data_IF_492178714201
#
_entry.id   IF_492178714201
#
_cell.length_a   1.000
_cell.length_b   1.000
_cell.length_c   1.000
_cell.angle_alpha   90.00
_cell.angle_beta   90.00
_cell.angle_gamma   90.00
#
_symmetry.space_group_name_H-M   'P 1'
#
loop_
_entity.id
_entity.type
_entity.pdbx_description
1 polymer ?
#
# COMPACT_ATOMS: atom_id res chain seq x y z
N UNK A 1 -5.16 -8.24 4.93
CA UNK A 1 -3.72 -8.11 5.01
C UNK A 1 -4.36 -6.69 4.77
N UNK A 2 -4.09 -5.68 5.94
CA UNK A 2 -4.56 -4.18 5.26
C UNK A 2 -3.21 -3.09 5.18
N UNK A 3 -3.24 -1.86 4.51
CA UNK A 3 -2.24 -1.02 4.73
C UNK A 3 -2.48 -0.21 5.51
N UNK A 4 -1.56 1.42 5.45
CA UNK A 4 -1.88 2.03 6.55
C UNK A 4 -2.69 3.46 6.16
N UNK A 5 -2.92 3.47 4.89
CA UNK A 5 -4.35 4.34 4.41
C UNK A 5 -5.44 3.61 5.32
N UNK A 6 -5.56 2.78 5.53
CA UNK A 6 -6.75 2.84 6.48
C UNK A 6 -7.43 3.46 7.18
N UNK A 7 -6.63 3.58 7.66
CA UNK A 7 -6.72 5.19 8.83
C UNK A 7 -7.46 6.33 8.56
N UNK A 8 -7.26 6.62 7.16
CA UNK A 8 -8.02 7.42 6.58
C UNK A 8 -9.00 6.90 5.48
N UNK A 9 -9.30 5.60 5.89
CA UNK A 9 -10.32 5.06 4.54
C UNK A 9 -10.28 4.92 3.20
N UNK A 10 -8.69 4.73 3.13
CA UNK A 10 -8.58 5.10 1.45
C UNK A 10 -7.33 4.28 1.12
N UNK A 11 -7.59 2.98 2.26
CA UNK A 11 -6.46 1.70 2.17
C UNK A 11 -6.89 0.94 1.16
N UNK A 12 -5.77 -0.09 1.05
CA UNK A 12 -6.13 -1.33 -0.04
C UNK A 12 -6.08 -2.17 1.02
N UNK A 13 -6.71 -3.65 0.97
CA UNK A 13 -6.83 -4.14 1.74
C UNK A 13 -6.89 -5.73 0.42
N UNK A 14 -6.59 -7.00 1.00
CA UNK A 14 -6.34 -8.13 0.30
C UNK A 14 -6.66 -9.34 1.45
N UNK A 15 -7.80 -9.83 1.62
CA UNK A 15 -7.86 -11.37 2.09
C UNK A 15 -7.77 -12.84 1.30
N UNK A 16 -7.56 -13.68 1.96
CA UNK A 16 -8.24 -15.25 1.56
C UNK A 16 -8.76 -15.74 2.22
N UNK A 17 -9.70 -16.68 1.77
CA UNK A 17 -10.77 -17.55 2.63
C UNK A 17 -9.67 -18.55 2.96
N UNK A 18 -9.81 -18.95 3.78
CA UNK A 18 -9.76 -20.76 4.58
C UNK A 18 -10.17 -21.74 3.64
N UNK A 19 -9.65 -22.90 4.02
CA UNK A 19 -10.42 -24.23 3.42
C UNK A 19 -11.81 -24.49 3.81
N UNK A 20 -12.44 -23.85 4.97
CA UNK A 20 -13.87 -24.49 5.45
C UNK A 20 -14.19 -22.83 5.58
N UNK A 21 -13.88 -21.69 4.99
CA UNK A 21 -14.66 -20.40 4.83
C UNK A 21 -15.68 -20.48 3.62
N UNK A 22 -16.33 -20.08 3.85
CA UNK A 22 -17.66 -20.15 2.67
C UNK A 22 -17.88 -18.80 1.76
N UNK A 23 -17.97 -18.73 0.89
CA UNK A 23 -18.78 -17.37 0.02
C UNK A 23 -19.51 -16.25 0.96
N UNK A 24 -20.18 -16.38 1.87
CA UNK A 24 -21.19 -15.77 2.81
C UNK A 24 -19.93 -15.29 3.36
N UNK A 25 -18.62 -16.10 3.95
CA UNK A 25 -18.01 -15.46 4.95
C UNK A 25 -17.15 -14.09 4.53
N UNK A 26 -16.55 -14.61 3.43
CA UNK A 26 -15.99 -14.04 2.30
C UNK A 26 -17.18 -11.95 2.57
N UNK A 27 -17.87 -12.31 1.96
CA UNK A 27 -19.08 -11.09 1.51
C UNK A 27 -19.56 -10.40 2.60
N UNK A 28 -19.23 -11.03 4.42
CA UNK A 28 -19.33 -10.56 5.30
C UNK A 28 -18.17 -9.64 5.88
N UNK A 29 -17.11 -10.32 5.39
CA UNK A 29 -15.87 -9.68 6.08
C UNK A 29 -15.36 -8.21 4.83
N UNK A 30 -15.92 -8.28 3.40
CA UNK A 30 -15.90 -7.20 2.46
C UNK A 30 -16.97 -6.19 2.81
N UNK A 31 -17.85 -6.70 3.46
CA UNK A 31 -19.09 -5.80 4.11
C UNK A 31 -18.47 -5.22 5.38
N UNK A 32 -17.98 -5.56 6.34
CA UNK A 32 -17.40 -5.28 7.16
C UNK A 32 -16.31 -4.26 6.90
N UNK A 33 -15.07 -4.46 5.91
CA UNK A 33 -13.77 -3.50 5.51
C UNK A 33 -14.34 -2.56 4.61
N UNK A 34 -15.22 -2.72 3.92
CA UNK A 34 -15.20 -1.70 3.04
C UNK A 34 -15.64 -0.31 3.05
N UNK A 35 -15.29 0.29 4.37
CA UNK A 35 -15.49 1.63 5.08
C UNK A 35 -14.07 1.81 4.91
N UNK A 36 -12.88 1.05 5.13
CA UNK A 36 -11.34 1.17 4.99
C UNK A 36 -10.91 1.72 3.62
N UNK A 37 -11.41 1.58 3.04
CA UNK A 37 -11.12 1.56 1.07
C UNK A 37 -10.97 0.24 0.22
N UNK A 38 -10.57 0.25 -0.54
CA UNK A 38 -10.72 -1.07 -1.55
C UNK A 38 -10.55 -2.40 -0.88
N UNK A 39 -11.40 -3.59 -0.88
CA UNK A 39 -11.04 -4.79 -0.57
C UNK A 39 -11.65 -5.46 -1.19
N UNK A 40 -10.23 -6.61 -2.06
CA UNK A 40 -9.64 -7.65 -2.92
C UNK A 40 -10.25 -8.68 -1.72
N UNK A 41 -11.02 -10.17 -2.60
CA UNK A 41 -10.83 -11.72 -2.26
C UNK A 41 -9.62 -12.25 -3.16
N UNK A 42 -8.58 -12.89 -2.90
CA UNK A 42 -8.02 -13.76 -3.71
C UNK A 42 -6.69 -14.78 -3.08
N UNK A 43 -6.16 -15.73 -3.83
CA UNK A 43 -5.47 -16.52 -3.46
C UNK A 43 -4.36 -16.03 -2.33
N UNK A 44 -4.24 -16.92 -1.59
CA UNK A 44 -3.35 -16.60 -0.47
C UNK A 44 -2.06 -16.46 -0.57
N UNK A 45 -1.27 -16.99 -1.94
CA UNK A 45 -0.02 -16.56 -2.62
C UNK A 45 -0.16 -14.49 -2.89
N UNK A 46 -0.98 -14.34 -2.96
CA UNK A 46 -1.63 -13.12 -3.13
C UNK A 46 -1.30 -12.20 -1.71
N UNK A 47 -1.31 -12.46 -0.73
CA UNK A 47 -1.37 -11.74 0.50
C UNK A 47 0.50 -11.00 0.43
N UNK A 48 1.09 -12.18 -0.04
CA UNK A 48 2.88 -11.79 0.45
C UNK A 48 3.04 -11.00 -1.12
N UNK A 49 2.57 -10.81 -2.20
CA UNK A 49 2.25 -10.24 -3.01
C UNK A 49 2.00 -8.64 -2.88
N UNK A 50 1.04 -8.24 -2.11
CA UNK A 50 0.13 -7.29 -1.56
C UNK A 50 1.17 -6.78 -0.63
N UNK A 51 1.69 -7.45 0.52
CA UNK A 51 2.71 -7.07 1.20
C UNK A 51 3.41 -5.89 0.69
N UNK A 52 4.88 -6.77 -0.69
CA UNK A 52 5.71 -6.06 -1.17
C UNK A 52 4.99 -4.83 -1.74
N UNK A 53 3.78 -4.99 -2.38
CA UNK A 53 2.61 -3.59 -3.42
C UNK A 53 2.53 -2.63 -2.89
N UNK A 54 1.67 -2.59 -1.27
CA UNK A 54 1.29 -1.61 -0.35
C UNK A 54 1.62 -1.40 0.68
N UNK A 55 2.09 -2.82 1.22
CA UNK A 55 2.72 -2.72 2.91
C UNK A 55 4.21 -1.66 2.92
N UNK A 56 5.06 -1.83 1.79
CA UNK A 56 6.18 -1.84 2.28
C UNK A 56 6.56 0.03 2.20
N UNK A 57 5.65 0.99 2.27
CA UNK A 57 6.36 1.88 2.26
C UNK A 57 6.74 2.94 1.22
N UNK A 58 7.04 2.57 -0.19
CA UNK A 58 7.73 2.56 -0.93
C UNK A 58 7.14 4.12 -1.41
N UNK A 59 5.90 4.31 -1.76
CA UNK A 59 5.43 5.65 -1.97
C UNK A 59 5.81 6.57 -1.06
N UNK A 60 6.23 6.59 0.15
CA UNK A 60 6.67 7.75 0.69
C UNK A 60 7.90 8.02 0.92
N UNK A 61 8.94 7.29 0.48
CA UNK A 61 10.45 7.40 -0.02
C UNK A 61 10.15 8.26 -1.46
N UNK A 62 8.68 7.72 -2.04
CA UNK A 62 8.73 8.94 -4.00
C UNK A 62 8.05 10.19 -3.14
N UNK A 63 7.27 10.50 -1.97
CA UNK A 63 6.56 11.94 -1.68
C UNK A 63 8.46 12.48 -1.42
N UNK A 64 8.97 11.76 -0.25
CA UNK A 64 10.04 12.49 0.25
C UNK A 64 11.10 12.65 -1.04
N UNK A 65 11.01 12.04 -1.50
CA UNK A 65 12.58 12.48 -3.02
C UNK A 65 11.88 13.86 -3.63
N UNK A 66 10.46 13.85 -4.09
CA UNK A 66 10.16 14.76 -4.52
C UNK A 66 10.31 16.23 -3.82
N UNK A 67 9.79 15.94 -2.21
CA UNK A 67 9.91 17.34 -1.65
C UNK A 67 11.46 17.64 -1.63
N UNK A 68 12.74 16.64 -1.47
CA UNK A 68 13.51 17.00 -1.38
C UNK A 68 14.17 17.78 -2.48
N UNK A 69 13.95 17.36 -3.67
CA UNK A 69 13.98 17.72 -5.27
C UNK A 69 13.95 18.82 -5.45
N UNK A 70 12.67 19.62 -4.86
CA UNK A 70 12.01 21.10 -4.60
C UNK A 70 13.21 21.62 -3.93
N UNK A 71 13.35 21.39 -2.35
CA UNK A 71 13.90 21.69 -1.40
C UNK A 71 15.30 22.58 -1.92
N UNK A 72 16.42 21.10 -2.94
CA UNK A 72 17.55 21.31 -3.59
C UNK A 72 17.45 22.28 -4.70
N UNK A 73 16.06 22.85 -5.60
CA UNK A 73 15.85 23.65 -6.03
C UNK A 73 15.68 25.51 -5.43
N UNK A 74 15.75 25.42 -3.72
CA UNK A 74 15.24 26.30 -3.40
C UNK A 74 13.56 27.01 -2.78
N UNK A 75 13.09 25.67 -3.16
CA UNK A 75 11.57 26.03 -2.36
C UNK A 75 11.80 25.67 -0.96
N UNK A 76 11.33 26.49 -0.02
CA UNK A 76 10.82 26.30 1.51
C UNK A 76 10.75 24.84 1.53
N UNK A 77 11.12 24.04 2.96
CA UNK A 77 11.07 22.25 3.18
C UNK A 77 9.29 22.19 3.32
N UNK A 78 8.90 23.13 4.24
CA UNK A 78 7.21 22.83 4.81
C UNK A 78 6.31 22.98 2.99
N UNK A 79 6.63 23.45 2.45
CA UNK A 79 5.78 23.89 1.16
C UNK A 79 6.15 23.14 0.21
N UNK A 80 7.59 22.22 0.07
CA UNK A 80 7.73 21.36 -0.77
C UNK A 80 7.15 20.15 -0.18
N UNK A 81 7.04 19.72 0.76
CA UNK A 81 6.42 18.62 1.45
C UNK A 81 4.96 18.52 1.40
N UNK A 82 4.76 19.92 1.92
CA UNK A 82 2.92 20.10 1.32
C UNK A 82 1.99 19.64 -0.21
N UNK A 83 2.92 20.46 -0.73
CA UNK A 83 2.93 20.36 -2.39
C UNK A 83 3.30 18.40 -2.91
N UNK A 84 4.30 18.04 -2.34
CA UNK A 84 4.83 16.96 -2.96
C UNK A 84 3.86 15.77 -2.49
N UNK A 85 2.92 15.81 -1.26
CA UNK A 85 1.97 15.34 -0.70
C UNK A 85 0.93 15.34 -1.21
N UNK A 86 0.38 16.71 -1.67
CA UNK A 86 -0.85 16.89 -2.70
C UNK A 86 -0.71 16.47 -3.89
N UNK A 87 0.25 16.07 -4.45
CA UNK A 87 0.43 16.19 -6.09
C UNK A 87 0.46 14.45 -5.85
N UNK A 88 0.86 13.47 -4.99
CA UNK A 88 0.52 12.56 -4.61
C UNK A 88 -0.60 12.26 -4.74
N UNK A 89 -1.31 12.66 -3.89
CA UNK A 89 -2.61 12.23 -3.22
C UNK A 89 -3.49 12.26 -4.81
N UNK A 90 -3.50 13.80 -5.41
CA UNK A 90 -4.04 14.23 -7.02
C UNK A 90 -3.94 13.12 -8.02
N UNK A 91 -2.71 12.33 -8.09
CA UNK A 91 -2.31 11.65 -8.86
C UNK A 91 -2.60 10.12 -8.63
N UNK A 92 -3.01 9.79 -7.36
CA UNK A 92 -3.68 8.60 -7.00
C UNK A 92 -4.70 7.99 -7.40
N UNK A 93 -5.44 9.46 -7.18
CA UNK A 93 -6.81 10.08 -7.02
C UNK A 93 -7.44 9.40 -9.06
N UNK A 94 -6.16 10.61 -9.79
CA UNK A 94 -6.63 10.29 -11.02
C UNK A 94 -6.68 8.56 -11.55
N UNK A 95 -5.24 8.12 -11.32
CA UNK A 95 -5.73 7.23 -11.70
C UNK A 95 -6.44 6.19 -10.90
N UNK A 96 -6.69 6.13 -9.67
CA UNK A 96 -7.97 5.15 -9.20
C UNK A 96 -9.22 5.57 -10.16
N UNK A 97 -9.56 6.64 -10.70
CA UNK A 97 -10.98 7.54 -11.12
C UNK A 97 -11.36 7.45 -11.95
N UNK A 98 -10.09 7.75 -13.08
CA UNK A 98 -10.29 7.63 -14.34
C UNK A 98 -10.39 6.34 -15.72
N UNK A 99 -9.95 5.13 -14.87
CA UNK A 99 -9.57 4.04 -15.53
C UNK A 99 -8.58 4.25 -16.57
N UNK A 100 -7.79 5.09 -16.95
CA UNK A 100 -7.09 5.66 -18.20
C UNK A 100 -5.54 4.36 -17.22
N UNK A 101 -5.08 4.00 -18.63
CA UNK A 101 -3.77 3.22 -18.40
C UNK A 101 -2.38 5.00 -17.45
N UNK A 102 -1.59 4.52 -16.99
CA UNK A 102 -0.98 5.09 -16.11
C UNK A 102 -0.08 5.43 -16.77
N UNK A 103 0.22 5.07 -18.12
CA UNK A 103 1.08 5.74 -19.31
C UNK A 103 0.31 6.68 -20.58
N UNK A 104 -1.11 7.03 -20.15
CA UNK A 104 -2.06 7.75 -21.05
C UNK A 104 -1.91 8.65 -20.10
N UNK A 105 -2.08 9.00 -18.79
CA UNK A 105 -2.11 9.78 -17.96
C UNK A 105 -0.92 10.87 -17.36
N UNK A 106 0.26 9.86 -18.30
CA UNK A 106 1.64 10.49 -17.91
C UNK A 106 1.92 11.30 -19.24
N UNK A 107 1.13 10.48 -20.54
CA UNK A 107 1.22 11.31 -21.48
C UNK A 107 0.47 12.47 -21.84
N UNK A 108 -0.66 12.54 -20.87
CA UNK A 108 -1.36 14.15 -21.36
C UNK A 108 -0.65 14.97 -20.22
N UNK A 109 0.27 14.98 -19.37
CA UNK A 109 0.79 15.93 -19.05
C UNK A 109 2.57 16.34 -19.31
N UNK A 110 2.77 15.50 -20.86
CA UNK A 110 3.53 15.62 -21.35
C UNK A 110 3.87 16.38 -22.97
N UNK A 111 4.29 17.82 -22.42
CA UNK A 111 4.31 18.15 -23.81
C UNK A 111 5.38 17.94 -24.54
N UNK A 112 5.45 18.44 -26.03
CA UNK A 112 6.73 18.50 -26.72
C UNK A 112 7.70 19.70 -26.45
N UNK A 113 9.39 19.07 -26.39
CA UNK A 113 9.94 20.14 -25.63
C UNK A 113 9.93 20.59 -24.08
N UNK A 114 8.36 19.91 -23.31
CA UNK A 114 8.50 20.61 -22.11
C UNK A 114 9.37 20.29 -20.96
N UNK A 115 8.88 20.58 -19.75
CA UNK A 115 10.07 20.56 -18.11
C UNK A 115 9.47 18.90 -18.04
N UNK A 116 9.01 18.16 -18.38
CA UNK A 116 8.47 16.78 -17.92
C UNK A 116 8.99 15.99 -18.71
N UNK A 117 8.99 15.80 -19.77
CA UNK A 117 9.87 15.10 -20.49
C UNK A 117 11.83 14.73 -20.53
N UNK A 118 11.95 16.03 -20.22
CA UNK A 118 13.76 16.40 -19.41
C UNK A 118 13.30 15.40 -17.74
N UNK A 119 12.36 15.55 -17.16
CA UNK A 119 12.31 15.15 -15.72
C UNK A 119 11.68 13.49 -16.01
N UNK A 120 11.05 12.96 -17.04
CA UNK A 120 11.50 11.81 -17.08
C UNK A 120 12.29 11.16 -17.52
N UNK A 121 13.02 11.61 -18.95
CA UNK A 121 14.69 11.31 -19.43
C UNK A 121 15.23 10.86 -18.00
N UNK A 122 15.24 11.81 -16.85
CA UNK A 122 15.84 11.93 -15.92
C UNK A 122 15.43 10.53 -14.76
N UNK A 123 14.83 10.80 -14.87
CA UNK A 123 14.24 8.97 -14.20
C UNK A 123 14.31 7.59 -14.97
N UNK A 124 14.36 8.04 -16.42
CA UNK A 124 14.73 6.68 -17.19
C UNK A 124 15.84 6.40 -16.64
N UNK A 125 17.09 7.47 -17.15
CA UNK A 125 18.57 7.09 -16.40
C UNK A 125 18.93 6.58 -15.07
N UNK A 126 18.40 7.20 -14.20
CA UNK A 126 18.46 6.56 -13.11
C UNK A 126 17.50 5.36 -12.37
N UNK A 127 17.27 4.75 -13.40
CA UNK A 127 16.36 3.53 -13.90
C UNK A 127 14.80 2.96 -12.63
N UNK A 128 14.55 4.02 -12.62
CA UNK A 128 13.28 4.30 -11.39
C UNK A 128 12.40 3.06 -11.51
N UNK A 129 12.24 2.65 -12.86
CA UNK A 129 10.99 1.53 -13.19
C UNK A 129 12.18 0.01 -12.74
N UNK A 130 12.91 -0.26 -12.61
CA UNK A 130 13.41 -1.17 -12.14
C UNK A 130 14.06 -1.08 -10.66
N UNK A 131 14.27 0.12 -10.47
CA UNK A 131 13.84 0.05 -8.91
C UNK A 131 12.87 -0.46 -8.17
N UNK A 132 11.78 0.37 -8.86
CA UNK A 132 10.87 -0.30 -8.06
C UNK A 132 9.85 -1.59 -8.08
N UNK A 133 10.31 -1.82 -9.30
CA UNK A 133 9.79 -3.63 -9.33
C UNK A 133 10.86 -4.30 -8.68
N UNK A 134 12.12 -3.99 -8.26
CA UNK A 134 12.80 -4.94 -7.44
C UNK A 134 12.52 -4.56 -5.94
N UNK A 135 11.81 -3.23 -6.03
CA UNK A 135 11.50 -3.12 -4.44
C UNK A 135 10.61 -4.01 -4.01
N UNK A 136 9.49 -4.29 -5.22
CA UNK A 136 8.20 -4.76 -4.85
C UNK A 136 8.71 -6.47 -4.76
N UNK A 137 9.52 -7.14 -5.48
CA UNK A 137 9.99 -8.09 -5.44
C UNK A 137 10.81 -8.61 -4.44
N UNK A 138 11.60 -8.05 -3.79
CA UNK A 138 12.54 -8.13 -2.63
C UNK A 138 11.57 -8.33 -1.36
N UNK A 139 10.58 -7.27 -1.00
CA UNK A 139 9.96 -7.13 -0.26
C UNK A 139 8.75 -8.47 -0.11
N UNK A 140 8.71 -8.89 -1.30
CA UNK A 140 7.19 -10.10 -1.68
C UNK A 140 8.41 -11.26 -0.85
N UNK A 141 9.32 -11.48 -1.58
CA UNK A 141 10.14 -12.87 -1.03
C UNK A 141 10.55 -12.37 0.23
N UNK A 142 10.72 -11.41 1.01
CA UNK A 142 10.94 -11.12 2.54
C UNK A 142 9.77 -11.73 2.98
N UNK A 143 8.39 -11.27 2.51
CA UNK A 143 7.08 -11.94 3.41
C UNK A 143 7.13 -13.32 3.31
N UNK A 144 7.44 -14.08 2.30
CA UNK A 144 7.68 -15.40 2.08
C UNK A 144 8.23 -15.86 3.02
N UNK A 145 9.58 -15.50 2.84
CA UNK A 145 10.78 -15.97 4.21
C UNK A 145 10.03 -16.13 5.37
N UNK A 146 9.20 -14.73 6.17
CA UNK A 146 8.84 -14.68 7.05
C UNK A 146 7.63 -15.42 7.62
N UNK A 147 6.85 -16.03 6.55
CA UNK A 147 5.59 -16.62 6.45
C UNK A 147 5.85 -17.81 6.68
N UNK A 148 7.25 -18.71 6.04
CA UNK A 148 7.51 -20.07 6.20
C UNK A 148 8.42 -20.22 7.67
N UNK A 149 8.91 -19.35 8.26
CA UNK A 149 9.24 -19.72 9.59
C UNK A 149 8.14 -20.12 10.56
N UNK A 150 8.26 -21.21 11.26
CA UNK A 150 7.31 -21.83 12.42
C UNK A 150 7.65 -20.85 13.48
N UNK A 151 6.42 -20.10 13.62
CA UNK A 151 6.23 -19.29 14.86
C UNK A 151 6.31 -19.75 15.69
N UNK A 152 6.98 -19.64 16.65
CA UNK A 152 7.06 -20.69 17.73
C UNK A 152 6.10 -19.94 19.14
N UNK A 153 5.18 -20.49 19.04
CA UNK A 153 3.85 -20.36 19.86
C UNK A 153 3.04 -19.50 19.33
N UNK A 154 1.61 -19.87 19.05
CA UNK A 154 0.26 -19.52 19.02
C UNK A 154 -0.10 -18.27 18.16
N UNK A 155 -0.35 -18.73 16.60
CA UNK A 155 -1.94 -17.78 16.41
C UNK A 155 -1.62 -16.09 15.81
N UNK A 156 -1.83 -15.66 14.74
CA UNK A 156 -1.45 -14.47 14.09
C UNK A 156 -0.52 -13.85 13.78
N UNK A 157 0.42 -14.01 12.44
CA UNK A 157 1.16 -13.40 11.84
C UNK A 157 1.11 -12.09 11.16
N UNK A 158 -0.16 -11.55 10.89
CA UNK A 158 -1.13 -10.60 10.04
C UNK A 158 -0.83 -9.24 10.97
N UNK A 159 -1.17 -9.42 12.91
CA UNK A 159 -1.41 -8.72 13.75
C UNK A 159 0.24 -7.77 13.98
N UNK A 160 1.57 -8.66 13.87
CA UNK A 160 2.62 -8.27 14.39
C UNK A 160 3.37 -7.14 13.81
N UNK A 161 2.89 -6.47 12.60
CA UNK A 161 3.83 -4.87 11.84
C UNK A 161 2.93 -4.14 12.32
N UNK A 162 1.91 -4.44 12.92
CA UNK A 162 1.42 -2.41 13.26
C UNK A 162 0.91 -2.18 14.96
N UNK A 163 1.63 -3.37 15.37
CA UNK A 163 1.79 -2.99 16.82
C UNK A 163 2.62 -2.30 17.22
N UNK A 164 3.96 -1.86 16.49
CA UNK A 164 5.02 -0.59 16.71
C UNK A 164 4.56 0.42 16.47
N UNK A 165 3.57 0.78 15.35
CA UNK A 165 3.11 1.95 14.94
C UNK A 165 2.36 3.01 15.06
N UNK A 166 1.43 2.48 15.87
CA UNK A 166 0.27 2.67 16.33
C UNK A 166 -0.02 2.83 18.00
N UNK A 167 1.00 3.09 19.03
CA UNK A 167 1.31 3.48 19.96
C UNK A 167 0.60 4.67 20.26
N UNK A 168 -0.55 5.31 19.39
CA UNK A 168 -0.81 6.47 19.97
C UNK A 168 -2.34 6.97 19.28
N UNK A 169 -3.54 5.18 18.88
CA UNK A 169 -4.26 5.35 18.01
C UNK A 169 -5.51 4.49 19.27
N UNK A 170 -6.59 4.14 19.66
CA UNK A 170 -7.16 4.34 20.50
C UNK A 170 -7.67 2.75 19.61
N UNK A 171 -6.55 1.62 19.57
CA UNK A 171 -7.45 0.52 19.32
C UNK A 171 -8.10 -0.55 20.30
N UNK A 172 -9.20 0.14 19.72
CA UNK A 172 -10.85 -0.62 20.50
C UNK A 172 -11.58 -0.89 19.75
N UNK A 173 -11.83 -0.77 18.76
CA UNK A 173 -12.82 -1.19 17.66
C UNK A 173 -12.13 -2.30 16.52
N UNK A 174 -11.19 -2.43 16.59
CA UNK A 174 -10.25 -3.02 14.96
C UNK A 174 -9.97 -4.27 15.36
N UNK A 175 -10.01 -4.46 17.00
CA UNK A 175 -9.12 -5.94 17.61
C UNK A 175 -10.49 -6.68 17.47
N UNK A 176 -11.67 -6.49 17.69
CA UNK A 176 -12.75 -7.78 17.89
C UNK A 176 -13.28 -7.85 16.72
N UNK A 177 -12.98 -7.17 15.77
CA UNK A 177 -13.57 -7.36 14.22
C UNK A 177 -12.85 -8.40 13.55
N UNK A 178 -11.26 -8.31 14.17
CA UNK A 178 -10.54 -9.31 13.37
C UNK A 178 -10.38 -10.80 14.25
N UNK A 179 -10.82 -10.65 15.75
CA UNK A 179 -10.69 -11.97 16.48
C UNK A 179 -12.14 -12.97 16.65
N UNK A 180 -13.04 -12.97 15.47
CA UNK A 180 -14.00 -13.62 15.22
C UNK A 180 -14.27 -15.18 14.74
N UNK A 181 -12.91 -15.84 14.65
CA UNK A 181 -12.79 -16.88 14.21
C UNK A 181 -11.96 -17.55 14.98
N UNK A 182 -11.52 -17.54 16.73
CA UNK A 182 -10.22 -18.02 17.12
C UNK A 182 -10.83 -19.00 18.35
N UNK A 183 -11.89 -19.00 18.62
CA UNK A 183 -12.94 -19.52 19.47
C UNK A 183 -14.35 -20.30 20.11
N UNK A 184 -14.40 -21.21 19.13
CA UNK A 184 -15.23 -22.52 19.24
C UNK A 184 -14.30 -23.41 18.11
N UNK A 185 -14.32 -24.92 18.92
CA UNK A 185 -14.10 -25.61 19.90
C UNK A 185 -13.06 -26.86 20.28
N UNK A 186 -13.06 -27.27 21.25
CA UNK A 186 -12.81 -28.71 21.37
C UNK A 186 -13.44 -29.83 20.88
#
# INVERSE_FOLDING_TARGET
MPNLPCVVQEGALLFARGTHAKPEDGALLRSLLHRCGLVEEGPEAWVDIHTGLSGSGVVYLFAEALAEGAVKMGMPSALAQSIASQTVLGAGTLLRDSGKHPAQLRSEVCTPGGTTIHGLHALERGGVRASIMSAVEAATTRAQELGQKPAAGNINCVLLQYHDALSGVEILEMHDLMYFQGLRSA
#
